data_IF_430070482581
#
_entry.id   IF_430070482581
#
_cell.length_a   1.000
_cell.length_b   1.000
_cell.length_c   1.000
_cell.angle_alpha   90.00
_cell.angle_beta   90.00
_cell.angle_gamma   90.00
#
_symmetry.space_group_name_H-M   'P 1'
#
loop_
_entity.id
_entity.type
_entity.pdbx_description
1 polymer ?
#
# COMPACT_ATOMS: atom_id res chain seq x y z
N UNK A 1 2.52 7.52 3.32
CA UNK A 1 1.49 6.37 3.73
C UNK A 1 1.03 5.29 3.71
N UNK A 2 1.79 4.71 2.37
CA UNK A 2 2.01 3.08 2.32
C UNK A 2 3.47 2.65 2.39
N UNK A 3 4.44 3.61 2.52
CA UNK A 3 6.23 3.21 2.58
C UNK A 3 6.10 2.90 4.29
N UNK A 4 5.06 3.32 4.55
CA UNK A 4 4.94 3.06 6.59
C UNK A 4 5.22 1.44 6.88
N UNK A 5 4.63 0.67 5.95
CA UNK A 5 4.39 -0.40 6.57
C UNK A 5 4.72 -1.63 4.78
N UNK A 6 5.43 -0.81 3.63
CA UNK A 6 5.41 -1.77 2.91
C UNK A 6 6.56 -1.34 2.35
N UNK A 7 7.81 -2.63 2.14
CA UNK A 7 8.77 -2.47 2.03
C UNK A 7 9.42 -2.65 0.63
N UNK A 8 8.55 -2.60 -0.40
CA UNK A 8 8.99 -2.40 -1.94
C UNK A 8 9.11 -0.71 -1.99
N UNK A 9 10.04 -0.55 -2.85
CA UNK A 9 10.09 0.82 -3.41
C UNK A 9 9.13 1.78 -4.31
N UNK A 10 8.69 2.89 -3.97
CA UNK A 10 7.69 3.08 -4.80
C UNK A 10 7.85 4.12 -5.37
N UNK A 11 9.23 5.06 -5.55
CA UNK A 11 9.75 5.80 -6.63
C UNK A 11 8.68 5.41 -8.32
N UNK A 12 8.76 6.93 -8.64
CA UNK A 12 8.11 6.22 -9.96
C UNK A 12 9.48 5.81 -10.55
N UNK A 13 10.57 5.91 -10.58
CA UNK A 13 11.37 4.88 -11.40
C UNK A 13 11.70 3.02 -10.84
N UNK A 14 11.45 3.42 -9.78
CA UNK A 14 11.35 1.79 -9.37
C UNK A 14 9.98 0.93 -9.33
N UNK A 15 8.70 1.95 -9.44
CA UNK A 15 7.94 1.12 -9.23
C UNK A 15 6.87 1.97 -10.34
N UNK A 16 6.09 2.47 -11.63
CA UNK A 16 5.95 3.02 -12.35
C UNK A 16 4.31 2.75 -12.36
N UNK A 17 3.75 3.79 -13.02
CA UNK A 17 2.13 3.72 -13.16
C UNK A 17 1.79 2.66 -14.36
N UNK A 18 0.79 1.57 -14.25
CA UNK A 18 0.93 0.27 -14.71
C UNK A 18 1.37 -1.07 -14.26
N UNK A 19 2.60 -0.80 -12.97
CA UNK A 19 2.66 -2.16 -12.40
C UNK A 19 1.87 -2.16 -11.12
N UNK A 20 2.07 -3.57 -10.79
CA UNK A 20 1.55 -4.76 -10.30
C UNK A 20 2.26 -5.47 -9.57
N UNK A 21 2.53 -5.93 -8.28
CA UNK A 21 3.04 -7.05 -7.89
C UNK A 21 2.64 -7.42 -6.03
N UNK A 22 3.08 -8.65 -6.18
CA UNK A 22 2.59 -8.88 -4.56
C UNK A 22 3.64 -8.59 -3.77
N UNK A 23 3.28 -8.11 -2.37
CA UNK A 23 4.06 -7.31 -1.76
C UNK A 23 3.05 -7.97 -0.08
N UNK A 24 4.08 -7.51 1.03
CA UNK A 24 3.32 -7.33 2.28
C UNK A 24 3.47 -5.82 2.45
N UNK A 25 2.24 -5.40 3.08
CA UNK A 25 1.89 -4.04 4.07
C UNK A 25 1.99 -4.78 5.53
N UNK A 26 2.49 -4.24 6.34
CA UNK A 26 2.64 -4.56 7.70
C UNK A 26 2.82 -6.38 7.98
N UNK A 27 1.98 -6.88 8.38
CA UNK A 27 2.09 -8.33 8.24
C UNK A 27 0.92 -8.63 7.52
N UNK A 28 0.03 -8.23 6.38
CA UNK A 28 -0.68 -8.90 5.70
C UNK A 28 -0.24 -8.92 3.52
N UNK A 29 -0.02 -9.99 3.59
CA UNK A 29 0.11 -9.89 2.60
C UNK A 29 -1.01 -9.18 1.20
N UNK A 30 -0.46 -9.24 0.41
CA UNK A 30 -1.19 -7.96 -0.66
C UNK A 30 -0.82 -7.95 -1.91
N UNK A 31 -1.34 -7.90 -3.13
CA UNK A 31 -1.63 -7.29 -3.95
C UNK A 31 -1.31 -5.35 -4.12
N UNK A 32 -0.56 -4.82 -4.72
CA UNK A 32 -0.12 -3.59 -4.67
C UNK A 32 -0.37 -3.20 -6.41
N UNK A 33 -0.91 -2.46 -6.97
CA UNK A 33 -1.36 -1.61 -8.15
C UNK A 33 -1.26 -0.29 -8.26
N UNK A 34 -0.17 0.55 -8.86
CA UNK A 34 -0.32 1.84 -9.43
C UNK A 34 -1.18 2.03 -10.20
N UNK A 35 -2.10 2.58 -10.38
CA UNK A 35 -2.98 2.92 -11.05
C UNK A 35 -3.07 4.68 -12.02
N UNK A 36 -2.44 5.10 -11.09
CA UNK A 36 -1.67 6.66 -11.91
C UNK A 36 -0.68 6.97 -10.73
N UNK A 37 -0.10 8.53 -10.97
CA UNK A 37 0.85 8.69 -10.17
C UNK A 37 1.03 8.75 -8.77
N UNK A 38 -0.37 9.06 -8.33
CA UNK A 38 -0.21 8.80 -6.63
C UNK A 38 -1.61 7.93 -6.54
N UNK A 39 -1.71 7.67 -7.45
CA UNK A 39 -2.98 6.79 -7.54
C UNK A 39 -2.55 4.96 -7.06
N UNK A 40 -3.65 4.74 -6.01
CA UNK A 40 -2.69 2.83 -5.48
C UNK A 40 -4.02 2.23 -5.54
N UNK A 41 -4.09 0.74 -6.32
CA UNK A 41 -5.36 -0.15 -5.77
C UNK A 41 -4.58 -0.85 -4.73
N UNK A 42 -5.28 -1.52 -3.56
CA UNK A 42 -4.90 -2.59 -2.80
C UNK A 42 -5.46 -3.89 -2.74
N UNK A 43 -5.47 -4.44 -3.44
CA UNK A 43 -5.85 -6.45 -3.06
C UNK A 43 -6.16 -6.72 -2.29
N UNK A 44 -7.14 -7.34 -1.41
CA UNK A 44 -6.27 -7.87 0.42
C UNK A 44 -7.45 -9.03 0.35
N UNK A 45 -6.63 -10.03 0.79
CA UNK A 45 -8.15 -10.76 1.55
C UNK A 45 -8.95 -10.12 2.22
N UNK A 46 -10.28 -11.01 2.00
CA UNK A 46 -11.32 -10.29 2.70
C UNK A 46 -11.07 -10.52 4.21
N UNK A 47 -10.26 -11.60 4.89
CA UNK A 47 -10.12 -11.66 6.01
C UNK A 47 -9.27 -10.40 6.49
N UNK A 48 -8.16 -10.36 5.69
CA UNK A 48 -7.53 -9.34 6.35
C UNK A 48 -8.14 -7.65 6.16
N UNK A 49 -8.90 -7.48 5.32
CA UNK A 49 -9.64 -5.96 4.66
C UNK A 49 -9.42 -4.87 6.09
N UNK A 50 -10.24 -5.33 7.24
CA UNK A 50 -10.42 -4.72 8.29
C UNK A 50 -9.58 -4.09 9.06
N UNK A 51 -8.09 -5.34 8.96
CA UNK A 51 -7.18 -4.73 9.72
C UNK A 51 -5.98 -4.03 8.79
N UNK A 52 -6.24 -3.99 7.16
CA UNK A 52 -5.28 -3.21 6.39
C UNK A 52 -5.97 -1.82 6.61
N UNK A 53 -7.14 -1.78 6.50
CA UNK A 53 -7.90 -0.75 6.52
C UNK A 53 -7.54 0.18 7.97
N UNK A 54 -7.38 -0.21 9.29
CA UNK A 54 -6.89 0.28 10.42
C UNK A 54 -5.23 0.75 10.38
N UNK A 55 -4.62 0.17 9.86
CA UNK A 55 -3.40 0.40 9.46
C UNK A 55 -3.02 1.47 8.40
N UNK A 56 -3.85 1.61 7.72
CA UNK A 56 -3.56 2.22 6.46
C UNK A 56 -4.24 3.90 6.96
N UNK A 57 -5.15 3.77 8.06
CA UNK A 57 -5.55 4.85 8.64
C UNK A 57 -5.11 5.48 9.81
N UNK A 58 -4.36 4.77 10.42
CA UNK A 58 -3.34 5.19 11.28
C UNK A 58 -2.11 5.74 10.43
N UNK A 59 -1.57 4.97 9.56
CA UNK A 59 -0.35 5.68 9.26
C UNK A 59 -1.10 7.27 8.03
N UNK A 60 -2.07 7.87 8.02
CA UNK A 60 -2.77 8.84 7.64
C UNK A 60 -2.50 9.55 8.64
N UNK A 61 -3.08 9.36 9.71
CA UNK A 61 -3.09 10.60 11.11
C UNK A 61 -1.50 11.09 11.15
N UNK A 62 -0.60 9.94 11.34
CA UNK A 62 1.17 9.74 11.40
C UNK A 62 1.58 11.22 10.39
N UNK A 63 0.65 11.46 9.48
CA UNK A 63 1.32 12.20 7.97
C UNK A 63 0.39 13.66 8.12
N UNK A 64 -0.61 13.73 9.16
CA UNK A 64 -1.10 14.72 8.95
C UNK A 64 -1.07 15.50 10.64
N UNK A 65 -0.30 16.42 10.76
CA UNK A 65 0.12 17.05 12.11
C UNK A 65 -0.81 17.76 12.95
#
# INVERSE_FOLDING_TARGET
>A
MLNCGCPLDLDPGAFPVGMCTRTVLAKAEIVLWRTGERSFHIEVWRSFAAYVSKVLALAARELTP
#
